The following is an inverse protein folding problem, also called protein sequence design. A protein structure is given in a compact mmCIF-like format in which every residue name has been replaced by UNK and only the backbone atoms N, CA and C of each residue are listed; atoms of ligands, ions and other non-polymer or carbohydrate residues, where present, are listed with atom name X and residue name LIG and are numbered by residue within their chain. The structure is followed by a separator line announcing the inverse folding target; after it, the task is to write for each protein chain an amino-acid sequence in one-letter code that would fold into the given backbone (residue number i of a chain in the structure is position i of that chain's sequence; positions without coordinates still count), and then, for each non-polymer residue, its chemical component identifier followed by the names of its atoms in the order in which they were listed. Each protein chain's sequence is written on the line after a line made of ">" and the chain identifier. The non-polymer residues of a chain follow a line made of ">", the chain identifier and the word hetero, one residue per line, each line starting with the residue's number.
data_IF_705113344542
#
_entry.id   IF_705113344542
#
_cell.length_a   1.000
_cell.length_b   1.000
_cell.length_c   1.000
_cell.angle_alpha   90.00
_cell.angle_beta   90.00
_cell.angle_gamma   90.00
#
_symmetry.space_group_name_H-M   'P 1'
#
loop_
_entity.id
_entity.type
_entity.pdbx_description
1 polymer ?
#
# COMPACT_ATOMS: atom_id res chain seq x y z
N UNK A 1 33.21 100.81 5.60
CA UNK A 1 34.44 100.32 6.33
C UNK A 1 32.99 99.15 6.79
N UNK A 2 32.75 97.97 5.60
CA UNK A 2 31.83 97.39 6.20
C UNK A 2 32.26 96.12 7.27
N UNK A 3 31.42 95.85 8.17
CA UNK A 3 31.86 95.06 9.70
C UNK A 3 32.26 93.79 8.79
N UNK A 4 33.62 93.22 8.94
CA UNK A 4 33.82 91.78 8.74
C UNK A 4 32.65 90.29 9.05
N UNK A 5 32.24 91.27 10.48
CA UNK A 5 31.31 90.51 10.80
C UNK A 5 29.56 90.16 10.30
N UNK A 6 29.26 91.43 9.34
CA UNK A 6 27.82 91.42 8.43
C UNK A 6 28.24 90.65 7.87
N UNK A 7 29.45 90.38 6.94
CA UNK A 7 30.06 89.70 5.80
C UNK A 7 29.66 88.74 5.68
N UNK A 8 30.23 87.83 7.08
CA UNK A 8 30.33 86.51 7.47
C UNK A 8 29.16 86.37 7.80
N UNK A 9 27.70 87.02 8.39
CA UNK A 9 26.47 86.58 8.67
C UNK A 9 26.13 86.40 6.97
N UNK A 10 25.84 87.67 6.09
CA UNK A 10 25.32 87.30 4.94
C UNK A 10 25.75 86.10 4.26
N UNK A 11 27.28 85.61 4.10
CA UNK A 11 27.46 83.95 3.39
C UNK A 11 26.68 82.88 4.14
N UNK A 12 26.80 83.22 5.53
CA UNK A 12 26.16 82.12 6.42
C UNK A 12 25.03 81.90 6.30
N UNK A 13 24.18 83.09 5.54
CA UNK A 13 22.49 83.24 5.25
C UNK A 13 22.22 82.65 3.83
N UNK A 14 23.23 82.80 2.78
CA UNK A 14 23.28 82.49 1.80
C UNK A 14 23.25 80.69 1.88
N UNK A 15 24.37 80.14 2.50
CA UNK A 15 25.28 78.59 2.42
C UNK A 15 23.53 78.11 3.12
N UNK A 16 23.06 78.73 4.05
CA UNK A 16 21.90 77.77 5.33
C UNK A 16 20.44 78.11 3.96
N UNK A 17 20.51 78.95 3.00
CA UNK A 17 19.10 79.12 2.22
C UNK A 17 19.47 78.25 0.57
N UNK A 18 20.65 78.07 -0.03
CA UNK A 18 21.16 77.15 -0.63
C UNK A 18 21.29 75.33 0.40
N UNK A 19 21.53 75.17 1.42
CA UNK A 19 21.11 74.26 1.92
C UNK A 19 19.73 73.91 1.77
N UNK A 20 18.85 74.69 2.41
CA UNK A 20 17.57 74.64 2.83
C UNK A 20 16.84 74.06 1.06
N UNK A 21 17.33 74.73 0.26
CA UNK A 21 17.20 74.47 -0.97
C UNK A 21 17.17 72.69 -1.89
N UNK A 22 18.97 72.73 -1.48
CA UNK A 22 19.05 71.46 -1.54
C UNK A 22 18.02 70.22 -0.65
N UNK A 23 17.97 70.62 0.47
CA UNK A 23 17.19 69.22 1.56
C UNK A 23 16.03 69.39 0.70
N UNK A 24 15.34 70.36 0.18
CA UNK A 24 13.81 70.36 -0.13
C UNK A 24 13.91 69.73 -1.58
N UNK A 25 14.68 69.79 -2.54
CA UNK A 25 15.07 69.04 -4.06
C UNK A 25 15.48 67.52 -3.67
N UNK A 26 16.24 66.99 -2.90
CA UNK A 26 16.21 65.83 -1.72
C UNK A 26 15.26 65.07 -1.45
N UNK A 27 14.73 65.88 -0.77
CA UNK A 27 13.30 65.10 -0.26
C UNK A 27 12.42 64.92 -1.44
N UNK A 28 12.20 66.48 -2.48
CA UNK A 28 10.95 65.41 -3.44
C UNK A 28 12.15 64.62 -4.73
N UNK A 29 12.84 64.21 -4.57
CA UNK A 29 13.48 63.23 -5.54
C UNK A 29 13.53 61.84 -4.69
N UNK A 30 13.93 62.22 -3.44
CA UNK A 30 13.76 60.62 -2.64
C UNK A 30 12.20 59.81 -2.58
N UNK A 31 11.15 60.96 -2.34
CA UNK A 31 9.66 60.17 -2.48
C UNK A 31 9.43 59.19 -3.46
N UNK A 32 9.98 60.01 -4.94
CA UNK A 32 9.77 59.07 -5.77
C UNK A 32 10.51 57.90 -6.23
N UNK A 33 11.52 57.75 -5.45
CA UNK A 33 12.69 56.42 -5.03
C UNK A 33 11.78 55.60 -4.26
N UNK A 34 10.98 56.29 -3.17
CA UNK A 34 10.29 55.52 -2.02
C UNK A 34 9.69 54.70 -2.59
N UNK A 35 8.54 55.52 -3.42
CA UNK A 35 7.41 55.08 -3.57
C UNK A 35 7.63 53.73 -4.59
N UNK A 36 8.89 53.79 -5.56
CA UNK A 36 9.06 52.96 -6.61
C UNK A 36 9.15 51.58 -5.81
N UNK A 37 10.57 52.37 -4.65
CA UNK A 37 10.80 50.74 -3.92
C UNK A 37 9.72 49.78 -3.20
N UNK A 38 8.94 51.09 -2.50
CA UNK A 38 7.82 50.30 -1.64
C UNK A 38 6.56 49.42 -2.40
N UNK A 39 6.27 50.19 -3.77
CA UNK A 39 5.69 49.42 -4.78
C UNK A 39 5.58 48.88 -6.11
N UNK A 40 6.67 48.64 -6.15
CA UNK A 40 7.34 48.14 -7.07
C UNK A 40 8.46 47.01 -7.52
N UNK A 41 9.33 47.40 -6.44
CA UNK A 41 10.40 46.23 -5.93
C UNK A 41 9.97 45.21 -4.40
N UNK A 42 9.12 46.12 -3.59
CA UNK A 42 9.02 45.16 -2.26
C UNK A 42 8.16 44.20 -2.78
N UNK A 43 7.01 44.71 -3.54
CA UNK A 43 5.88 43.85 -3.97
C UNK A 43 6.56 42.65 -4.60
N UNK A 44 7.54 42.67 -5.58
CA UNK A 44 8.27 41.30 -6.68
C UNK A 44 9.13 40.76 -6.22
N UNK A 45 9.50 41.21 -4.78
CA UNK A 45 10.08 40.20 -4.05
C UNK A 45 9.45 38.75 -3.67
N UNK A 46 8.77 37.73 -4.12
CA UNK A 46 8.81 36.58 -4.31
C UNK A 46 9.20 35.66 -5.80
N UNK A 47 10.57 35.21 -6.56
CA UNK A 47 10.49 34.21 -7.14
C UNK A 47 11.53 33.95 -6.50
N UNK A 48 10.80 32.43 -6.38
CA UNK A 48 11.86 31.30 -6.26
C UNK A 48 11.45 30.07 -7.46
N UNK A 49 13.01 30.57 -8.55
CA UNK A 49 13.04 29.74 -9.73
C UNK A 49 14.05 28.52 -9.07
N UNK A 50 13.10 27.56 -8.76
CA UNK A 50 13.85 25.78 -9.31
C UNK A 50 14.15 25.63 -10.52
N UNK A 51 15.67 25.50 -10.38
CA UNK A 51 16.29 25.34 -11.49
C UNK A 51 15.69 23.90 -12.33
N UNK A 52 15.71 23.89 -13.80
CA UNK A 52 15.20 22.45 -14.11
C UNK A 52 16.00 21.05 -14.11
N UNK A 53 17.11 21.34 -14.13
CA UNK A 53 18.13 20.49 -13.85
C UNK A 53 17.77 20.07 -12.09
N UNK A 54 17.22 20.45 -10.46
CA UNK A 54 17.25 19.96 -9.72
C UNK A 54 16.11 19.39 -9.54
N UNK A 55 15.07 19.35 -10.52
CA UNK A 55 13.76 19.10 -10.43
C UNK A 55 13.71 17.74 -11.36
N UNK A 56 15.09 17.33 -12.19
CA UNK A 56 15.40 16.22 -12.81
C UNK A 56 15.81 15.48 -12.14
N UNK A 57 16.86 15.98 -11.18
CA UNK A 57 17.90 15.52 -10.15
C UNK A 57 16.46 14.81 -9.22
N UNK A 58 15.74 15.74 -8.46
CA UNK A 58 14.68 15.13 -7.51
C UNK A 58 13.75 13.78 -8.03
N UNK A 59 13.27 14.19 -9.30
CA UNK A 59 12.95 12.76 -10.00
C UNK A 59 13.28 11.56 -10.28
N UNK A 60 15.16 11.78 -10.91
CA UNK A 60 15.88 10.57 -10.54
C UNK A 60 15.94 9.88 -9.18
N UNK A 61 16.41 10.86 -7.87
CA UNK A 61 16.43 10.17 -6.73
C UNK A 61 15.48 9.62 -6.50
N UNK A 62 14.22 10.40 -6.57
CA UNK A 62 12.87 9.61 -6.07
C UNK A 62 12.28 8.14 -6.91
N UNK A 63 12.46 8.27 -7.99
CA UNK A 63 12.48 7.33 -8.48
C UNK A 63 13.55 6.13 -7.97
N UNK A 64 14.99 5.92 -8.00
CA UNK A 64 16.10 5.24 -7.35
C UNK A 64 15.41 4.78 -6.39
N UNK A 65 15.10 5.55 -5.15
CA UNK A 65 13.87 5.41 -4.10
C UNK A 65 13.05 4.30 -4.16
N UNK A 66 12.19 4.92 -4.89
CA UNK A 66 10.98 3.85 -5.00
C UNK A 66 10.62 3.00 -5.76
N UNK A 67 11.78 2.50 -7.01
CA UNK A 67 11.89 1.56 -7.73
C UNK A 67 12.34 0.37 -7.13
N UNK A 68 13.16 0.41 -6.10
CA UNK A 68 13.47 -1.04 -5.41
C UNK A 68 12.19 -1.67 -4.63
N UNK A 69 11.20 -0.67 -4.22
CA UNK A 69 9.98 -0.98 -3.46
C UNK A 69 9.17 -1.51 -4.27
N UNK A 70 8.94 -0.80 -5.66
CA UNK A 70 7.55 -1.40 -6.20
C UNK A 70 8.22 -2.56 -7.13
N UNK A 71 9.51 -2.80 -7.25
CA UNK A 71 9.95 -4.41 -7.46
C UNK A 71 9.49 -5.25 -6.16
N UNK A 72 10.03 -4.97 -5.05
CA UNK A 72 9.45 -5.53 -3.95
C UNK A 72 8.60 -6.55 -4.00
N UNK A 73 7.39 -5.25 -4.14
CA UNK A 73 5.88 -5.55 -4.04
C UNK A 73 5.58 -6.31 -4.92
N UNK A 74 5.90 -6.01 -6.71
CA UNK A 74 5.56 -6.66 -7.24
C UNK A 74 5.83 -7.96 -7.19
N UNK A 75 7.20 -8.71 -6.77
CA UNK A 75 7.80 -9.96 -6.56
C UNK A 75 6.91 -11.00 -5.96
N UNK A 76 6.61 -9.87 -4.24
CA UNK A 76 5.45 -10.00 -3.79
C UNK A 76 4.02 -11.01 -3.95
N UNK A 77 4.22 -9.98 -4.91
CA UNK A 77 2.48 -9.91 -5.71
C UNK A 77 2.15 -11.49 -6.65
N UNK A 78 3.79 -11.35 -7.55
CA UNK A 78 3.90 -12.84 -8.08
C UNK A 78 4.09 -13.95 -7.55
N UNK A 79 4.26 -14.09 -6.49
CA UNK A 79 4.65 -15.06 -5.38
C UNK A 79 3.35 -15.81 -4.71
N UNK A 80 2.63 -14.48 -4.21
CA UNK A 80 1.31 -15.00 -3.98
C UNK A 80 0.05 -15.78 -5.04
N UNK A 81 0.30 -14.62 -6.42
CA UNK A 81 -0.30 -15.40 -7.18
C UNK A 81 0.06 -16.43 -7.54
N UNK A 82 1.10 -17.01 -7.90
CA UNK A 82 2.13 -18.30 -7.89
C UNK A 82 1.53 -19.68 -7.15
N UNK A 83 0.92 -19.26 -5.49
CA UNK A 83 0.77 -20.11 -4.75
C UNK A 83 -0.54 -19.89 -4.49
N UNK A 84 -1.53 -19.15 -5.38
CA UNK A 84 -2.96 -19.27 -5.46
C UNK A 84 -3.50 -19.83 -6.98
N UNK A 85 -2.37 -19.81 -7.67
CA UNK A 85 -2.76 -20.28 -9.30
C UNK A 85 -2.37 -21.93 -8.99
N UNK A 86 -1.56 -22.39 -7.75
CA UNK A 86 -1.31 -24.00 -7.78
C UNK A 86 -2.18 -24.57 -6.83
N UNK A 87 -2.22 -23.54 -5.61
CA UNK A 87 -3.90 -24.21 -5.07
C UNK A 87 -5.51 -24.39 -6.09
N UNK A 88 -5.48 -23.77 -6.69
CA UNK A 88 -6.40 -23.62 -7.73
C UNK A 88 -6.51 -24.53 -8.47
N UNK A 89 -5.21 -25.37 -9.15
CA UNK A 89 -4.63 -26.11 -9.66
C UNK A 89 -5.19 -27.63 -9.24
N UNK A 90 -4.62 -27.45 -7.53
CA UNK A 90 -4.60 -28.37 -6.78
C UNK A 90 -6.21 -28.84 -6.38
N UNK A 91 -7.01 -28.14 -6.51
CA UNK A 91 -8.81 -28.09 -5.98
C UNK A 91 -9.49 -28.48 -7.59
N UNK A 92 -8.82 -27.64 -8.64
CA UNK A 92 -9.24 -29.15 -9.82
C UNK A 92 -9.18 -29.91 -10.15
N UNK A 93 -7.90 -30.53 -10.01
CA UNK A 93 -7.60 -31.82 -9.57
C UNK A 93 -8.31 -32.54 -8.82
N UNK A 94 -8.74 -32.04 -7.19
CA UNK A 94 -9.20 -32.93 -6.51
C UNK A 94 -10.79 -32.93 -6.72
N UNK A 95 -11.06 -31.91 -7.80
CA UNK A 95 -12.48 -31.56 -7.95
C UNK A 95 -13.00 -33.06 -9.22
N UNK A 96 -12.01 -32.85 -10.18
CA UNK A 96 -11.97 -34.00 -10.93
C UNK A 96 -12.29 -35.73 -10.73
N UNK A 97 -11.06 -35.79 -9.53
CA UNK A 97 -11.09 -37.43 -9.14
C UNK A 97 -12.04 -37.54 -7.87
N UNK A 98 -12.76 -35.98 -7.38
CA UNK A 98 -14.18 -36.76 -7.14
C UNK A 98 -15.39 -36.89 -7.74
N UNK A 99 -15.40 -36.55 -8.83
CA UNK A 99 -16.46 -36.24 -10.18
C UNK A 99 -16.26 -38.03 -10.57
N UNK A 100 -15.04 -38.46 -10.74
CA UNK A 100 -14.59 -39.80 -10.98
C UNK A 100 -15.01 -40.82 -10.10
N UNK A 101 -14.78 -40.53 -8.91
CA UNK A 101 -14.88 -40.96 -7.60
C UNK A 101 -16.57 -41.53 -7.25
N UNK A 102 -17.03 -40.04 -7.59
CA UNK A 102 -19.17 -40.09 -7.67
C UNK A 102 -19.50 -41.10 -8.64
N UNK A 103 -19.00 -40.74 -10.01
CA UNK A 103 -19.63 -41.41 -11.39
C UNK A 103 -18.92 -43.10 -11.41
N UNK A 104 -17.92 -43.29 -10.69
CA UNK A 104 -17.69 -44.94 -10.46
C UNK A 104 -18.30 -45.50 -9.28
N UNK A 105 -18.85 -44.83 -8.29
CA UNK A 105 -19.65 -45.52 -7.26
C UNK A 105 -20.81 -45.31 -8.08
N UNK A 106 -21.60 -44.27 -8.48
CA UNK A 106 -22.68 -44.41 -9.04
C UNK A 106 -22.90 -45.89 -10.31
N UNK A 107 -22.09 -45.80 -11.17
CA UNK A 107 -22.08 -47.16 -11.54
C UNK A 107 -21.77 -48.66 -11.07
N UNK A 108 -21.08 -48.52 -9.99
CA UNK A 108 -20.93 -49.84 -9.39
C UNK A 108 -22.34 -50.18 -8.47
N UNK A 109 -22.72 -48.88 -7.78
CA UNK A 109 -24.06 -49.47 -7.35
C UNK A 109 -25.62 -49.58 -8.26
N UNK A 110 -24.83 -49.40 -9.47
CA UNK A 110 -26.17 -49.90 -10.42
C UNK A 110 -26.10 -50.68 -10.73
N UNK A 111 -25.41 -51.65 -10.35
CA UNK A 111 -24.80 -53.41 -10.99
C UNK A 111 -25.04 -54.58 -9.45
N UNK A 112 -25.47 -53.89 -8.27
CA UNK A 112 -25.31 -54.53 -7.12
C UNK A 112 -26.77 -54.55 -6.84
N UNK A 113 -27.83 -54.54 -7.66
CA UNK A 113 -29.13 -55.14 -7.35
C UNK A 113 -29.50 -56.64 -8.20
N UNK A 114 -28.60 -57.41 -8.22
CA UNK A 114 -28.79 -59.06 -8.44
C UNK A 114 -27.49 -59.91 -7.34
N UNK A 115 -29.30 -60.06 -6.52
CA UNK A 115 -29.13 -60.67 -5.09
C UNK A 115 -28.24 -62.39 -4.84
N UNK A 116 -26.99 -62.38 -4.98
CA UNK A 116 -26.66 -63.44 -4.80
C UNK A 116 -25.41 -63.24 -3.96
N UNK A 117 -25.37 -64.36 -3.05
CA UNK A 117 -24.65 -64.33 -2.26
C UNK A 117 -23.41 -64.91 -2.18
N UNK A 118 -22.47 -63.73 -1.94
CA UNK A 118 -21.02 -64.53 -1.27
C UNK A 118 -20.49 -63.39 -0.23
N UNK A 119 -19.90 -64.29 0.46
CA UNK A 119 -19.50 -64.62 1.57
C UNK A 119 -18.05 -64.48 1.63
N UNK A 120 -17.13 -62.88 1.72
CA UNK A 120 -15.51 -62.66 1.98
C UNK A 120 -15.41 -61.59 2.61
N UNK A 121 -14.62 -61.82 4.00
CA UNK A 121 -14.08 -61.56 5.00
C UNK A 121 -12.86 -61.04 4.58
N UNK A 122 -12.65 -59.58 3.55
CA UNK A 122 -11.19 -59.30 3.45
C UNK A 122 -11.00 -57.55 3.60
N UNK A 123 -10.46 -57.92 4.76
CA UNK A 123 -9.31 -56.67 5.15
C UNK A 123 -9.02 -55.73 4.12
N UNK A 124 -9.79 -54.74 3.90
CA UNK A 124 -9.44 -53.75 2.95
C UNK A 124 -9.79 -52.37 3.71
N UNK A 125 -9.36 -52.31 5.02
CA UNK A 125 -8.52 -51.05 5.62
C UNK A 125 -8.00 -49.97 5.14
N UNK A 126 -8.77 -49.18 3.53
CA UNK A 126 -8.19 -48.09 3.04
C UNK A 126 -8.12 -46.91 4.12
N UNK A 127 -6.62 -47.22 4.84
CA UNK A 127 -6.31 -45.77 5.65
C UNK A 127 -5.80 -44.50 4.87
N UNK A 128 -7.16 -43.96 4.73
CA UNK A 128 -6.64 -42.67 4.02
C UNK A 128 -5.66 -41.72 4.89
N UNK A 129 -4.69 -41.96 4.54
CA UNK A 129 -3.44 -41.08 5.35
C UNK A 129 -3.74 -39.62 4.16
N UNK A 130 -4.39 -38.67 4.44
CA UNK A 130 -4.68 -37.60 3.98
C UNK A 130 -5.19 -36.51 5.43
N UNK A 131 -4.10 -35.64 5.80
CA UNK A 131 -4.37 -34.51 6.82
C UNK A 131 -5.28 -34.42 6.99
N UNK A 132 -6.22 -35.52 8.10
CA UNK A 132 -7.63 -34.72 9.00
C UNK A 132 -6.83 -33.83 10.40
N UNK A 133 -7.47 -32.66 10.45
CA UNK A 133 -7.08 -32.11 11.39
C UNK A 133 -7.30 -32.75 12.65
N UNK A 134 -6.47 -32.32 14.15
CA UNK A 134 -6.84 -33.09 15.35
C UNK A 134 -7.95 -33.26 15.65
N UNK A 135 -8.69 -31.98 15.40
CA UNK A 135 -9.85 -31.91 15.78
C UNK A 135 -11.22 -32.86 15.25
N UNK A 136 -10.55 -33.13 14.00
CA UNK A 136 -11.55 -34.11 13.13
C UNK A 136 -11.27 -35.50 13.34
N UNK A 137 -10.15 -36.01 13.67
CA UNK A 137 -9.25 -37.33 14.66
C UNK A 137 -10.47 -37.47 15.45
N UNK A 138 -10.95 -36.39 16.97
CA UNK A 138 -11.22 -36.77 18.19
C UNK A 138 -12.40 -36.89 17.69
N UNK A 139 -12.70 -36.10 16.35
CA UNK A 139 -14.58 -36.50 16.24
C UNK A 139 -15.04 -38.05 15.75
N UNK A 140 -13.98 -38.51 14.36
CA UNK A 140 -14.47 -39.89 14.38
C UNK A 140 -13.53 -40.61 15.66
N UNK A 141 -13.22 -40.76 16.15
CA UNK A 141 -12.90 -41.38 17.33
C UNK A 141 -13.80 -41.72 18.09
N UNK A 142 -14.69 -40.51 18.35
CA UNK A 142 -16.04 -40.56 19.06
C UNK A 142 -17.11 -41.16 18.24
N UNK A 143 -17.50 -40.92 17.08
CA UNK A 143 -17.85 -41.90 16.12
C UNK A 143 -17.70 -42.88 16.42
N UNK A 144 -16.94 -43.36 16.34
CA UNK A 144 -16.05 -44.97 16.23
C UNK A 144 -16.83 -45.68 17.77
N UNK A 145 -16.26 -44.54 18.82
CA UNK A 145 -17.21 -45.61 19.90
C UNK A 145 -18.84 -45.61 20.06
N UNK A 146 -19.52 -44.65 19.59
CA UNK A 146 -20.79 -44.82 19.58
C UNK A 146 -21.27 -45.58 18.51
N UNK A 147 -20.12 -46.37 17.24
CA UNK A 147 -20.83 -47.13 16.61
C UNK A 147 -20.90 -48.38 17.23
N UNK A 148 -19.88 -48.70 17.67
CA UNK A 148 -19.61 -49.98 18.44
C UNK A 148 -20.60 -50.15 19.60
N UNK A 149 -20.51 -49.20 20.53
CA UNK A 149 -21.84 -48.68 21.41
C UNK A 149 -23.23 -48.99 21.25
N UNK A 150 -23.67 -48.51 19.94
CA UNK A 150 -24.99 -48.94 19.01
C UNK A 150 -24.88 -50.59 18.27
N UNK A 151 -23.83 -50.93 18.09
CA UNK A 151 -24.00 -51.95 17.23
C UNK A 151 -24.00 -53.58 18.36
N UNK A 152 -23.71 -52.85 19.37
CA UNK A 152 -23.74 -54.02 20.96
C UNK A 152 -24.98 -54.05 21.46
N UNK A 153 -25.60 -52.64 21.26
CA UNK A 153 -27.53 -52.79 21.89
C UNK A 153 -27.90 -53.81 20.20
N UNK A 154 -27.56 -53.26 19.44
CA UNK A 154 -28.24 -54.16 18.38
C UNK A 154 -28.39 -55.03 18.20
N UNK A 155 -27.04 -55.61 18.99
CA UNK A 155 -27.11 -57.45 19.16
C UNK A 155 -27.60 -57.95 20.44
N UNK A 156 -27.32 -56.80 21.28
CA UNK A 156 -28.37 -56.79 22.16
C UNK A 156 -29.96 -57.33 21.93
N UNK A 157 -30.40 -56.46 21.22
CA UNK A 157 -31.95 -56.87 20.71
C UNK A 157 -31.82 -57.34 19.60
N UNK A 158 -30.96 -58.23 19.07
CA UNK A 158 -31.02 -59.39 18.02
C UNK A 158 -31.41 -60.95 18.68
N UNK A 159 -30.93 -61.07 20.09
CA UNK A 159 -30.86 -62.01 20.99
C UNK A 159 -32.18 -61.74 21.50
#
# INVERSE_FOLDING_TARGET
>A
MDDPLEESLWHLQEINELLESSVHQLQEDSKQNDDLTKTMLRFKQVYELVPEFDIERARIDLNEEVEPIIHALGDKLKETLNRRAIDLNTLKQKYELNKLKLNNNYNNQSVENDDSMDNSNESGGVVVMGSTTNEELEELKQLRVKKDELQKRLNELKN
#
